data_IF_579286762182
#
_entry.id   IF_579286762182
#
_cell.length_a   1.000
_cell.length_b   1.000
_cell.length_c   1.000
_cell.angle_alpha   90.00
_cell.angle_beta   90.00
_cell.angle_gamma   90.00
#
_symmetry.space_group_name_H-M   'P 1'
#
loop_
_entity.id
_entity.type
_entity.pdbx_description
1 polymer ?
#
# COMPACT_ATOMS: atom_id res chain seq x y z
N UNK A 1 24.14 -19.10 -8.42
CA UNK A 1 23.73 -20.50 -7.77
C UNK A 1 23.67 -21.12 -9.50
N UNK A 2 24.07 -22.12 -10.03
CA UNK A 2 23.82 -22.96 -11.47
C UNK A 2 22.54 -23.52 -10.92
N UNK A 3 21.35 -23.15 -11.80
CA UNK A 3 20.04 -24.00 -11.70
C UNK A 3 20.32 -24.46 -13.00
N UNK A 4 20.07 -26.37 -12.87
CA UNK A 4 19.32 -27.13 -14.07
C UNK A 4 18.35 -27.09 -14.79
N UNK A 5 16.79 -26.21 -14.37
CA UNK A 5 15.81 -25.51 -14.94
C UNK A 5 16.07 -24.57 -15.05
N UNK A 6 15.80 -23.27 -16.57
CA UNK A 6 15.75 -22.17 -16.61
C UNK A 6 14.40 -21.90 -15.97
N UNK A 7 13.14 -22.59 -16.00
CA UNK A 7 11.77 -22.13 -15.38
C UNK A 7 12.51 -21.58 -13.81
N UNK A 8 13.11 -22.83 -13.02
CA UNK A 8 13.36 -22.23 -11.71
C UNK A 8 14.38 -21.32 -11.32
N UNK A 9 14.98 -21.11 -12.61
CA UNK A 9 16.20 -19.52 -11.89
C UNK A 9 14.86 -18.35 -12.16
N UNK A 10 14.26 -18.40 -13.59
CA UNK A 10 13.47 -17.24 -13.52
C UNK A 10 12.53 -17.13 -12.52
N UNK A 11 11.73 -18.03 -12.14
CA UNK A 11 11.21 -17.99 -10.38
C UNK A 11 11.53 -17.46 -9.33
N UNK A 12 13.45 -17.82 -9.47
CA UNK A 12 13.91 -17.26 -8.28
C UNK A 12 14.28 -16.19 -8.30
N UNK A 13 14.53 -15.96 -9.54
CA UNK A 13 14.96 -14.23 -10.17
C UNK A 13 13.84 -13.39 -9.57
N UNK A 14 12.68 -13.53 -10.12
CA UNK A 14 11.66 -12.88 -9.63
C UNK A 14 10.66 -12.90 -8.14
N UNK A 15 11.16 -14.09 -7.99
CA UNK A 15 10.80 -13.61 -5.92
C UNK A 15 12.01 -12.85 -5.23
N UNK A 16 12.99 -12.70 -5.72
CA UNK A 16 14.03 -12.04 -5.11
C UNK A 16 14.10 -10.80 -5.34
N UNK A 17 13.47 -10.21 -6.00
CA UNK A 17 13.22 -8.72 -6.52
C UNK A 17 12.12 -8.30 -5.37
N UNK A 18 11.72 -8.76 -4.81
CA UNK A 18 11.01 -8.80 -3.70
C UNK A 18 11.55 -8.03 -2.27
N UNK A 19 10.96 -6.96 -1.31
CA UNK A 19 11.87 -6.37 -0.33
C UNK A 19 12.18 -7.51 0.52
N UNK A 20 13.54 -7.75 1.21
CA UNK A 20 13.46 -8.35 2.20
C UNK A 20 13.55 -9.72 1.58
N UNK A 21 13.96 -10.57 0.23
CA UNK A 21 14.11 -11.25 -0.06
C UNK A 21 14.92 -11.80 -0.82
N UNK A 22 16.14 -12.18 -0.14
CA UNK A 22 17.29 -12.61 -0.93
C UNK A 22 17.20 -14.25 -2.07
N UNK A 23 18.35 -14.37 -2.59
CA UNK A 23 17.90 -15.60 -3.62
C UNK A 23 18.34 -16.94 -2.74
N UNK A 24 18.50 -16.90 -1.58
CA UNK A 24 18.60 -17.89 -0.89
C UNK A 24 17.05 -18.49 -0.31
N UNK A 25 16.51 -17.09 0.10
CA UNK A 25 15.23 -17.26 0.50
C UNK A 25 14.22 -17.52 -0.71
N UNK A 26 14.39 -16.93 -1.86
CA UNK A 26 13.79 -17.29 -2.99
C UNK A 26 13.62 -18.22 -3.25
N UNK A 27 14.56 -19.17 -3.34
CA UNK A 27 14.81 -20.57 -3.95
C UNK A 27 13.74 -21.90 -2.77
N UNK A 28 13.78 -21.17 -1.36
CA UNK A 28 13.23 -22.21 -0.68
C UNK A 28 11.75 -21.96 -0.79
N UNK A 29 11.08 -20.66 -0.99
CA UNK A 29 9.80 -20.29 -1.57
C UNK A 29 9.56 -20.93 -2.73
N UNK A 30 10.47 -20.50 -3.79
CA UNK A 30 9.78 -21.12 -5.36
C UNK A 30 9.67 -22.93 -5.17
N UNK A 31 10.89 -23.59 -4.17
CA UNK A 31 10.95 -24.82 -4.15
C UNK A 31 9.72 -25.22 -3.81
N UNK A 32 9.45 -24.38 -2.42
CA UNK A 32 8.02 -25.11 -1.95
C UNK A 32 6.70 -24.72 -2.42
N UNK A 33 6.71 -24.05 -3.29
CA UNK A 33 5.85 -23.88 -4.21
C UNK A 33 5.07 -24.83 -5.31
N UNK A 34 6.59 -25.32 -6.19
CA UNK A 34 6.45 -26.25 -7.03
C UNK A 34 6.11 -28.02 -5.92
N UNK A 35 6.01 -28.05 -4.85
CA UNK A 35 5.91 -29.02 -4.25
C UNK A 35 4.60 -28.94 -3.63
N UNK A 36 2.96 -27.67 -3.93
CA UNK A 36 2.45 -27.77 -3.57
C UNK A 36 1.42 -28.31 -4.99
N UNK A 37 0.20 -28.14 -4.59
CA UNK A 37 -0.57 -28.67 -5.77
C UNK A 37 -0.93 -27.54 -6.66
N UNK A 38 -0.97 -27.61 -7.79
CA UNK A 38 -0.94 -26.32 -8.85
C UNK A 38 -2.11 -25.71 -8.77
N UNK A 39 -3.11 -25.94 -7.97
CA UNK A 39 -4.26 -25.08 -7.82
C UNK A 39 -3.56 -23.71 -7.19
N UNK A 40 -2.55 -23.88 -5.77
CA UNK A 40 -2.57 -23.19 -4.80
C UNK A 40 -1.25 -21.84 -5.23
N UNK A 41 -0.48 -22.51 -6.17
CA UNK A 41 0.38 -21.57 -7.12
C UNK A 41 -0.35 -20.67 -7.81
N UNK A 42 -1.46 -21.45 -8.37
CA UNK A 42 -2.48 -20.34 -9.60
C UNK A 42 -3.46 -19.28 -8.68
N UNK A 43 -3.79 -20.01 -7.30
CA UNK A 43 -4.60 -18.95 -6.16
C UNK A 43 -4.11 -17.56 -5.88
N UNK A 44 -2.39 -17.84 -5.86
CA UNK A 44 -1.42 -17.15 -5.47
C UNK A 44 -0.79 -15.95 -6.20
N UNK A 45 -0.76 -16.42 -7.96
CA UNK A 45 -0.42 -15.61 -8.94
C UNK A 45 -1.49 -14.81 -9.36
N UNK A 46 -2.88 -15.28 -9.45
CA UNK A 46 -4.87 -14.85 -9.45
C UNK A 46 -4.58 -13.81 -8.44
N UNK A 47 -4.51 -13.69 -7.70
CA UNK A 47 -4.67 -12.80 -6.48
C UNK A 47 -3.67 -11.52 -6.45
N UNK A 48 -2.38 -12.04 -6.68
CA UNK A 48 -1.68 -10.93 -6.95
C UNK A 48 -1.99 -9.82 -8.56
N UNK A 49 -2.09 -11.00 -8.96
CA UNK A 49 -3.15 -10.21 -10.65
C UNK A 49 -3.98 -9.21 -10.30
N UNK A 50 -4.98 -9.74 -9.61
CA UNK A 50 -6.12 -9.14 -9.12
C UNK A 50 -5.72 -8.00 -8.58
N UNK A 51 -5.24 -7.89 -7.57
CA UNK A 51 -4.52 -6.84 -6.39
C UNK A 51 -4.19 -5.67 -7.14
N UNK A 52 -2.99 -5.90 -8.02
CA UNK A 52 -2.14 -4.76 -9.28
C UNK A 52 -3.46 -4.08 -10.47
N UNK A 53 -4.31 -5.31 -10.49
CA UNK A 53 -4.97 -4.50 -11.42
C UNK A 53 -6.59 -3.75 -11.00
N UNK A 54 -6.97 -4.12 -9.85
CA UNK A 54 -8.45 -3.45 -9.25
C UNK A 54 -8.09 -2.64 -8.18
N UNK A 55 -7.14 -2.79 -7.24
CA UNK A 55 -6.46 -1.85 -6.19
C UNK A 55 -6.67 -0.63 -7.03
N UNK A 56 -7.76 0.22 -6.19
CA UNK A 56 -8.16 2.00 -6.51
C UNK A 56 -7.34 2.95 -5.21
N UNK A 57 -7.35 4.10 -5.22
CA UNK A 57 -6.69 4.97 -4.23
C UNK A 57 -8.30 5.72 -4.32
N UNK A 58 -8.73 5.74 -2.62
CA UNK A 58 -9.76 6.21 -1.98
C UNK A 58 -9.56 7.67 -2.52
N UNK A 59 -10.65 8.38 -3.20
CA UNK A 59 -10.87 9.77 -3.74
C UNK A 59 -10.85 10.57 -2.65
N UNK A 60 -11.24 10.54 -1.63
CA UNK A 60 -11.20 11.39 -0.38
C UNK A 60 -9.51 11.65 0.20
N UNK A 61 -9.18 10.32 0.37
CA UNK A 61 -7.74 9.75 1.75
C UNK A 61 -6.80 9.42 1.31
N UNK A 62 -6.77 9.30 -0.45
CA UNK A 62 -6.06 8.37 -1.23
C UNK A 62 -5.25 6.97 -0.20
N UNK A 63 -6.35 6.37 0.87
CA UNK A 63 -6.16 5.17 1.19
C UNK A 63 -5.61 3.79 -0.07
N UNK A 64 -5.59 2.69 -0.09
CA UNK A 64 -5.61 2.03 -1.10
C UNK A 64 -7.45 1.17 -0.67
N UNK A 65 -8.55 0.85 -1.17
CA UNK A 65 -9.49 0.79 -1.66
C UNK A 65 -10.00 0.26 -3.00
N UNK A 66 -11.12 -0.96 -2.24
CA UNK A 66 -11.48 -1.63 -3.81
C UNK A 66 -13.10 -0.88 -4.26
N UNK A 67 -13.25 0.14 -3.82
CA UNK A 67 -14.22 1.05 -4.00
C UNK A 67 -13.60 2.74 -4.15
N UNK A 68 -14.80 4.01 -4.43
CA UNK A 68 -14.00 4.97 -4.64
C UNK A 68 -13.64 5.78 -3.15
N UNK A 69 -14.82 5.48 -2.71
CA UNK A 69 -14.81 6.05 -0.91
C UNK A 69 -14.53 5.03 0.07
N UNK A 70 -13.49 4.96 0.81
CA UNK A 70 -12.76 4.07 1.73
C UNK A 70 -13.67 3.95 2.56
N UNK A 71 -13.88 2.40 3.42
CA UNK A 71 -15.01 2.12 4.44
C UNK A 71 -14.48 3.38 5.29
N UNK A 72 -13.33 3.73 5.87
CA UNK A 72 -12.83 4.75 6.88
C UNK A 72 -13.80 5.96 6.21
N UNK A 73 -13.56 6.45 4.96
CA UNK A 73 -13.94 7.67 4.90
C UNK A 73 -15.59 7.93 4.66
N UNK A 74 -16.19 6.34 4.81
CA UNK A 74 -17.18 6.40 4.78
C UNK A 74 -18.26 6.24 6.12
N UNK A 75 -17.55 6.18 7.11
CA UNK A 75 -17.45 6.03 8.30
C UNK A 75 -18.71 6.96 8.93
N UNK A 76 -19.67 7.51 9.33
CA UNK A 76 -20.11 8.61 9.38
C UNK A 76 -19.90 8.99 10.91
N UNK A 77 -19.44 7.46 11.92
CA UNK A 77 -19.06 7.46 13.06
C UNK A 77 -17.80 7.94 13.90
N UNK A 78 -16.88 8.90 12.77
CA UNK A 78 -15.71 9.11 12.29
C UNK A 78 -15.67 10.65 12.48
N UNK A 79 -14.85 11.13 13.09
CA UNK A 79 -14.89 12.85 12.96
C UNK A 79 -13.69 13.18 12.08
N UNK A 80 -14.88 13.98 10.94
CA UNK A 80 -14.39 14.80 9.66
C UNK A 80 -13.72 15.52 10.03
N UNK A 81 -13.56 16.53 11.04
CA UNK A 81 -12.76 17.54 11.33
C UNK A 81 -11.18 17.14 11.30
N UNK A 82 -10.75 15.81 12.12
CA UNK A 82 -9.49 15.80 12.24
C UNK A 82 -9.15 14.90 11.32
N UNK A 83 -8.30 15.17 10.81
CA UNK A 83 -7.03 14.76 9.67
C UNK A 83 -5.44 14.38 10.18
N UNK A 84 -5.70 12.94 10.28
CA UNK A 84 -3.84 12.69 10.42
C UNK A 84 -3.33 12.27 8.81
N UNK A 85 -2.51 13.17 8.74
CA UNK A 85 -1.45 12.92 7.40
C UNK A 85 -0.49 11.71 7.90
N UNK A 86 -0.21 11.18 7.41
CA UNK A 86 0.60 9.80 6.68
C UNK A 86 1.26 10.04 5.29
N UNK A 87 2.71 9.14 5.64
CA UNK A 87 3.29 9.16 4.70
C UNK A 87 2.83 8.04 3.84
N UNK A 88 2.33 6.74 4.30
CA UNK A 88 2.05 5.84 3.53
C UNK A 88 0.88 4.92 4.03
N UNK A 89 0.80 3.73 3.07
CA UNK A 89 -0.66 2.95 3.90
C UNK A 89 -0.41 2.14 4.94
N UNK A 90 0.84 1.55 5.41
CA UNK A 90 1.34 1.34 6.50
C UNK A 90 1.24 2.23 7.47
N UNK A 91 1.70 2.94 7.65
CA UNK A 91 1.07 4.49 8.67
C UNK A 91 -0.11 4.07 9.12
N UNK A 92 -1.14 4.67 8.36
CA UNK A 92 -2.99 4.29 8.64
C UNK A 92 -2.95 2.72 9.40
N UNK A 93 -2.08 1.96 9.04
CA UNK A 93 -2.35 0.41 9.33
C UNK A 93 -1.91 0.35 10.98
N UNK A 94 -0.80 0.82 10.95
CA UNK A 94 -0.10 1.21 12.33
C UNK A 94 -1.40 2.20 13.30
N UNK A 95 -1.80 3.09 12.99
CA UNK A 95 -2.33 3.95 13.85
C UNK A 95 -3.86 2.86 14.10
N UNK A 96 -4.59 2.68 12.79
CA UNK A 96 -5.82 2.17 13.22
C UNK A 96 -5.91 0.89 13.75
N UNK A 97 -4.86 0.11 13.90
CA UNK A 97 -4.17 -0.79 14.94
C UNK A 97 -4.25 -0.84 16.02
N UNK A 98 -4.45 0.78 16.84
CA UNK A 98 -4.26 0.87 18.10
C UNK A 98 -6.30 1.33 18.75
N UNK A 99 -6.89 1.38 17.64
CA UNK A 99 -8.43 2.06 17.65
C UNK A 99 -8.76 3.07 18.08
N UNK A 100 -7.23 3.86 18.48
CA UNK A 100 -7.65 4.89 19.53
C UNK A 100 -8.16 6.32 18.44
N UNK A 101 -7.03 6.17 17.26
CA UNK A 101 -7.51 7.41 16.56
C UNK A 101 -8.83 7.56 15.73
N UNK A 102 -9.83 8.50 15.88
CA UNK A 102 -10.95 8.55 15.55
C UNK A 102 -11.25 9.09 14.27
N UNK A 103 -10.39 10.29 13.66
CA UNK A 103 -10.68 10.83 12.80
C UNK A 103 -10.77 10.21 11.24
N UNK A 104 -10.09 11.05 10.45
CA UNK A 104 -10.08 10.78 9.09
C UNK A 104 -8.40 10.56 8.78
N UNK A 105 -7.82 9.99 7.35
CA UNK A 105 -7.12 10.17 7.28
C UNK A 105 -6.37 10.61 5.77
N UNK A 106 -5.12 11.20 5.61
CA UNK A 106 -4.74 11.97 4.72
C UNK A 106 -3.36 10.92 4.12
N UNK A 107 -3.17 10.12 2.84
CA UNK A 107 -1.96 9.78 2.38
C UNK A 107 -1.20 10.12 1.86
N UNK A 108 -0.22 10.65 1.68
CA UNK A 108 0.70 11.23 0.85
C UNK A 108 1.27 10.37 -0.34
N UNK A 109 1.74 9.13 -0.04
CA UNK A 109 2.22 8.72 -0.88
C UNK A 109 3.01 8.59 -0.96
N UNK A 110 4.19 8.98 -0.17
CA UNK A 110 5.77 9.11 0.54
C UNK A 110 5.93 10.68 0.68
N UNK A 111 7.28 10.90 1.02
CA UNK A 111 7.89 12.11 1.33
C UNK A 111 8.82 12.93 0.24
N UNK A 112 9.01 13.38 0.03
CA UNK A 112 9.43 14.73 -0.60
C UNK A 112 11.10 14.56 -0.10
N UNK A 113 12.11 14.12 -1.30
CA UNK A 113 13.05 13.63 -1.60
C UNK A 113 13.61 13.80 -2.65
N UNK A 114 14.87 15.35 -2.13
CA UNK A 114 15.16 15.46 -3.72
C UNK A 114 16.71 14.81 -4.39
N UNK A 115 17.01 13.88 -3.30
CA UNK A 115 18.43 12.45 -3.87
C UNK A 115 17.23 11.83 -4.62
N UNK A 116 16.12 11.03 -4.60
CA UNK A 116 15.05 10.37 -5.96
C UNK A 116 14.33 11.28 -6.54
N UNK A 117 14.54 12.64 -6.65
CA UNK A 117 13.95 12.95 -7.50
C UNK A 117 12.58 13.50 -7.12
N UNK A 118 11.97 13.41 -6.01
CA UNK A 118 10.58 12.99 -5.79
C UNK A 118 10.09 14.90 -4.89
N UNK A 119 9.85 15.71 -5.55
CA UNK A 119 8.64 16.71 -5.08
C UNK A 119 7.90 16.70 -4.71
N UNK A 120 7.34 17.83 -3.72
CA UNK A 120 5.65 18.27 -3.31
C UNK A 120 4.73 17.66 -4.63
N UNK A 121 4.88 17.89 -5.56
CA UNK A 121 4.18 17.40 -7.11
C UNK A 121 3.49 15.66 -7.72
N UNK A 122 4.52 15.44 -6.65
CA UNK A 122 5.05 13.64 -7.12
C UNK A 122 3.88 13.46 -5.44
N UNK A 123 3.63 14.01 -4.77
CA UNK A 123 2.46 13.39 -3.49
C UNK A 123 1.09 14.21 -3.83
N UNK A 124 0.26 13.54 -2.80
CA UNK A 124 -0.74 14.03 -2.65
C UNK A 124 -1.46 15.62 -1.88
N UNK A 125 -0.21 16.10 -1.67
CA UNK A 125 -0.50 17.74 -1.33
C UNK A 125 -1.89 18.52 -1.92
N UNK A 126 -1.75 18.72 -2.92
CA UNK A 126 -2.72 19.76 -3.40
C UNK A 126 -4.01 19.15 -2.81
N UNK A 127 -4.55 17.80 -2.77
CA UNK A 127 -6.00 17.38 -2.72
C UNK A 127 -6.03 17.67 -0.68
N UNK A 128 -5.34 17.80 0.24
CA UNK A 128 -5.41 17.52 1.40
C UNK A 128 -5.81 19.59 1.42
N UNK A 129 -4.90 20.05 0.83
CA UNK A 129 -5.21 21.70 0.76
C UNK A 129 -6.26 22.43 0.58
N UNK A 130 -6.88 21.84 -0.41
CA UNK A 130 -8.07 22.04 -1.11
C UNK A 130 -9.10 21.57 0.03
N UNK A 131 -9.36 20.39 0.42
CA UNK A 131 -10.11 20.24 1.77
C UNK A 131 -9.87 20.84 2.73
N UNK A 132 -8.73 21.24 3.08
CA UNK A 132 -8.74 21.99 4.42
C UNK A 132 -9.18 23.47 3.85
N UNK A 133 -9.10 24.18 2.32
CA UNK A 133 -9.80 25.47 2.06
C UNK A 133 -11.19 25.19 1.98
N UNK A 134 -11.67 24.19 2.59
CA UNK A 134 -13.37 24.25 2.04
C UNK A 134 -13.80 24.49 3.86
N UNK A 135 -12.76 24.45 4.85
CA UNK A 135 -13.30 25.09 6.12
C UNK A 135 -13.80 24.04 7.01
N UNK A 136 -14.26 22.62 6.97
CA UNK A 136 -14.61 22.05 7.44
C UNK A 136 -13.79 21.24 8.44
N UNK A 137 -12.30 21.10 8.32
CA UNK A 137 -11.25 20.33 8.79
C UNK A 137 -11.17 21.47 9.91
N UNK A 138 -11.17 21.00 11.62
CA UNK A 138 -10.39 21.79 12.47
C UNK A 138 -8.98 21.76 12.68
N UNK A 139 -8.32 20.23 12.50
CA UNK A 139 -7.14 20.06 13.10
C UNK A 139 -6.51 18.67 11.82
N UNK A 140 -5.21 18.85 12.27
CA UNK A 140 -4.10 18.66 11.37
C UNK A 140 -3.59 17.81 12.44
N UNK A 141 -3.56 16.77 12.21
CA UNK A 141 -2.23 15.79 12.67
C UNK A 141 -1.01 15.38 11.62
N UNK A 142 0.16 15.56 11.98
CA UNK A 142 1.24 15.27 11.15
C UNK A 142 1.50 14.19 12.14
N UNK A 143 2.11 12.35 11.15
CA UNK A 143 2.20 11.40 11.97
C UNK A 143 3.36 10.56 11.41
#
# INVERSE_FOLDING_TARGET
>A
MNFSSKLLENAVNEMSQLPGIGKRTALRLVLHLLKQPKERTAYLTEALQQLKAQVKLCKNCHNISDVEICEICANKNRDAQSICVVEDIRDVMAIESTAQFRGLYHVLGGKISPIDGIGPQNLTIDSLVEKVRQGEVKEIIFA
#
